data_IF_659769200383
#
_entry.id   IF_659769200383
#
_cell.length_a   1.000
_cell.length_b   1.000
_cell.length_c   1.000
_cell.angle_alpha   90.00
_cell.angle_beta   90.00
_cell.angle_gamma   90.00
#
_symmetry.space_group_name_H-M   'P 1'
#
loop_
_entity.id
_entity.type
_entity.pdbx_description
1 polymer ?
#
# COMPACT_ATOMS: atom_id res chain seq x y z
N UNK A 1 47.11 -1.96 12.91
CA UNK A 1 45.77 -1.88 12.40
C UNK A 1 44.39 -1.92 13.09
N UNK A 2 43.94 -1.37 13.99
CA UNK A 2 43.42 -0.32 15.07
C UNK A 2 41.96 0.32 14.39
N UNK A 3 41.38 -0.66 13.57
CA UNK A 3 39.74 -0.41 12.85
C UNK A 3 38.75 -0.93 12.66
N UNK A 4 38.34 -2.01 13.90
CA UNK A 4 37.02 -2.14 14.65
C UNK A 4 36.80 -2.43 15.72
N UNK A 5 36.45 -1.10 16.39
CA UNK A 5 36.06 -1.04 17.16
C UNK A 5 34.75 -2.25 17.00
N UNK A 6 34.32 -2.40 18.41
CA UNK A 6 33.12 -3.57 18.21
C UNK A 6 31.83 -2.83 18.90
N UNK A 7 31.24 -2.16 17.72
CA UNK A 7 30.09 -1.06 18.13
C UNK A 7 29.23 -1.96 18.75
N UNK A 8 29.63 -2.51 20.13
CA UNK A 8 27.76 -3.09 20.49
C UNK A 8 26.83 -2.24 20.72
N UNK A 9 25.47 -2.13 20.05
CA UNK A 9 24.54 -1.83 19.78
C UNK A 9 23.82 -1.48 21.03
N UNK A 10 23.70 -0.50 21.97
CA UNK A 10 22.87 0.36 23.22
C UNK A 10 21.52 0.64 23.02
N UNK A 11 21.17 0.49 21.50
CA UNK A 11 19.51 0.16 21.91
C UNK A 11 19.16 0.01 20.69
N UNK A 12 18.20 -1.03 20.23
CA UNK A 12 17.30 -1.43 19.37
C UNK A 12 16.29 -0.72 18.92
N UNK A 13 16.15 0.09 18.03
CA UNK A 13 14.96 1.01 16.87
C UNK A 13 14.45 0.30 16.15
N UNK A 14 12.92 0.09 16.42
CA UNK A 14 12.24 -0.71 15.44
C UNK A 14 11.16 -0.49 14.92
N UNK A 15 10.63 -0.39 13.79
CA UNK A 15 9.15 -0.08 13.01
C UNK A 15 7.94 -0.67 13.76
N UNK A 16 7.15 -0.02 13.42
CA UNK A 16 5.58 -0.42 14.08
C UNK A 16 5.31 -1.45 13.54
N UNK A 17 6.05 -2.19 12.07
CA UNK A 17 5.75 -3.33 11.68
C UNK A 17 6.63 -4.50 12.62
N UNK A 18 7.88 -4.04 13.36
CA UNK A 18 8.71 -5.40 13.38
C UNK A 18 8.52 -5.54 14.99
N UNK A 19 6.62 -5.82 15.45
CA UNK A 19 6.35 -5.32 17.23
C UNK A 19 6.93 -7.11 17.78
N UNK A 20 7.12 -8.22 16.58
CA UNK A 20 7.90 -9.78 16.95
C UNK A 20 9.18 -9.31 17.58
N UNK A 21 9.65 -7.99 17.02
CA UNK A 21 11.11 -7.63 17.50
C UNK A 21 11.23 -7.51 18.62
N UNK A 22 10.11 -6.43 19.58
CA UNK A 22 10.12 -6.28 21.20
C UNK A 22 10.31 -7.43 22.10
N UNK A 23 9.57 -8.34 21.67
CA UNK A 23 9.24 -9.86 22.76
C UNK A 23 10.75 -10.44 22.67
N UNK A 24 11.69 -10.78 21.61
CA UNK A 24 12.53 -11.10 21.48
C UNK A 24 14.25 -10.43 21.69
N UNK A 25 14.01 -9.38 21.77
CA UNK A 25 15.14 -8.37 21.41
C UNK A 25 15.91 -8.51 22.85
N UNK A 26 14.64 -8.09 23.45
CA UNK A 26 15.24 -7.70 25.24
C UNK A 26 15.69 -9.26 26.03
N UNK A 27 15.56 -9.97 25.75
CA UNK A 27 15.61 -11.48 26.07
C UNK A 27 16.68 -12.26 25.16
N UNK A 28 17.28 -11.96 24.18
CA UNK A 28 18.38 -12.32 23.23
C UNK A 28 19.19 -11.36 23.58
N UNK A 29 19.37 -10.18 23.40
CA UNK A 29 19.96 -8.66 23.20
C UNK A 29 21.02 -7.91 24.63
N UNK A 30 19.75 -8.21 25.36
CA UNK A 30 19.73 -7.49 27.05
C UNK A 30 20.19 -6.02 26.72
N UNK A 31 19.32 -5.14 25.48
CA UNK A 31 19.66 -3.70 25.39
C UNK A 31 18.00 -3.55 25.13
N UNK A 32 17.89 -2.28 25.18
CA UNK A 32 16.55 -1.36 25.22
C UNK A 32 16.06 -1.21 23.85
N UNK A 33 14.59 -1.59 24.08
CA UNK A 33 14.08 -1.44 22.20
C UNK A 33 12.88 -0.46 22.49
N UNK A 34 13.19 0.71 21.53
CA UNK A 34 12.09 1.36 21.28
C UNK A 34 11.69 1.34 20.06
N UNK A 35 10.02 1.92 19.98
CA UNK A 35 9.47 1.85 18.82
C UNK A 35 9.83 3.08 18.06
N UNK A 36 10.58 3.70 16.74
CA UNK A 36 10.39 4.24 15.88
C UNK A 36 9.11 4.84 15.26
N UNK A 37 8.31 5.28 15.40
CA UNK A 37 7.53 5.45 14.77
C UNK A 37 7.55 6.87 13.82
N UNK A 38 8.07 6.29 12.62
CA UNK A 38 8.23 7.59 11.78
C UNK A 38 7.51 8.23 11.42
N UNK A 39 6.30 8.12 11.86
CA UNK A 39 4.80 8.43 10.94
C UNK A 39 4.17 10.32 11.90
N UNK A 40 4.11 11.08 11.39
CA UNK A 40 3.99 12.28 11.61
C UNK A 40 2.52 12.45 12.78
N UNK A 41 2.86 13.72 13.44
CA UNK A 41 1.89 13.78 14.21
C UNK A 41 0.02 13.24 14.04
N UNK A 42 -0.68 13.43 13.05
CA UNK A 42 -1.73 13.13 12.16
C UNK A 42 -1.33 11.47 12.42
N UNK A 43 -0.44 10.56 11.98
CA UNK A 43 -0.78 9.25 12.19
C UNK A 43 -0.58 8.37 13.29
N UNK A 44 0.36 9.57 14.20
CA UNK A 44 0.30 9.22 15.73
C UNK A 44 -1.06 8.94 16.19
N UNK A 45 -1.85 10.14 16.32
CA UNK A 45 -3.01 10.36 16.70
C UNK A 45 -3.98 9.44 16.51
N UNK A 46 -3.99 8.86 14.99
CA UNK A 46 -4.51 7.95 14.60
C UNK A 46 -4.56 6.44 14.76
N UNK A 47 -3.16 6.66 14.92
CA UNK A 47 -2.78 5.06 16.01
C UNK A 47 -3.52 4.93 17.18
N UNK A 48 -3.48 5.85 17.49
CA UNK A 48 -4.17 6.34 19.48
C UNK A 48 -5.60 6.13 19.71
N UNK A 49 -6.18 6.55 17.91
CA UNK A 49 -7.60 6.72 17.89
C UNK A 49 -7.75 4.82 17.41
N UNK A 50 -6.91 3.86 17.13
CA UNK A 50 -7.14 3.03 16.42
C UNK A 50 -8.30 2.20 17.21
N UNK A 51 -7.91 2.09 18.78
CA UNK A 51 -9.12 1.31 19.42
C UNK A 51 -10.53 1.00 19.59
N UNK A 52 -10.99 2.66 18.83
CA UNK A 52 -12.26 3.48 18.95
C UNK A 52 -12.33 2.88 17.31
N UNK A 53 -11.67 3.16 16.44
CA UNK A 53 -12.05 2.68 15.12
C UNK A 53 -12.16 1.11 14.81
N UNK A 54 -11.03 0.35 15.06
CA UNK A 54 -11.36 -1.34 15.34
C UNK A 54 -12.67 -1.51 15.61
N UNK A 55 -13.63 -1.08 16.68
CA UNK A 55 -14.55 -1.02 17.15
C UNK A 55 -15.70 -0.63 16.27
N UNK A 56 -15.35 0.06 15.72
CA UNK A 56 -16.39 0.72 14.56
C UNK A 56 -16.43 0.06 13.08
N UNK A 57 -15.28 -0.71 12.86
CA UNK A 57 -15.18 -1.44 11.83
C UNK A 57 -14.95 -2.84 11.63
N UNK A 58 -16.18 -3.67 11.24
CA UNK A 58 -16.28 -5.56 11.38
C UNK A 58 -15.63 -5.51 10.37
N UNK A 59 -14.86 -6.37 10.41
CA UNK A 59 -14.09 -7.71 9.46
C UNK A 59 -13.40 -8.41 10.25
N UNK A 60 -12.93 -9.99 9.90
CA UNK A 60 -12.03 -11.01 10.41
C UNK A 60 -11.47 -11.20 8.91
N UNK A 61 -10.06 -10.95 9.45
CA UNK A 61 -8.93 -12.13 8.81
C UNK A 61 -9.73 -13.44 7.82
N UNK A 62 -9.93 -14.13 8.81
CA UNK A 62 -10.83 -15.56 8.10
C UNK A 62 -11.43 -15.87 6.83
N UNK A 63 -12.43 -14.35 6.91
CA UNK A 63 -13.66 -14.38 5.93
C UNK A 63 -12.66 -14.18 4.34
N UNK A 64 -11.49 -13.72 4.03
CA UNK A 64 -10.91 -13.68 2.98
C UNK A 64 -10.74 -14.96 2.17
N UNK A 65 -10.72 -16.06 2.54
CA UNK A 65 -10.47 -17.16 1.38
C UNK A 65 -11.62 -17.97 0.43
N UNK A 66 -12.43 -17.82 1.16
CA UNK A 66 -13.88 -18.32 0.39
C UNK A 66 -14.20 -17.17 -0.94
N UNK A 67 -13.15 -16.38 -0.87
CA UNK A 67 -13.91 -14.63 -1.70
C UNK A 67 -13.12 -14.68 -2.83
N UNK A 68 -12.09 -14.73 -2.73
CA UNK A 68 -11.09 -15.02 -3.86
C UNK A 68 -11.78 -14.66 -5.08
N UNK A 69 -11.96 -16.20 -5.88
CA UNK A 69 -12.45 -16.30 -7.07
C UNK A 69 -13.31 -15.73 -7.38
N UNK A 70 -14.63 -15.11 -6.83
CA UNK A 70 -15.80 -14.61 -6.94
C UNK A 70 -15.38 -13.16 -7.21
N UNK A 71 -14.46 -12.67 -6.90
CA UNK A 71 -14.26 -11.28 -6.91
C UNK A 71 -13.37 -10.83 -7.71
N UNK A 72 -12.39 -12.15 -8.44
CA UNK A 72 -11.62 -11.78 -9.43
C UNK A 72 -12.60 -12.00 -10.63
N UNK A 73 -13.99 -12.60 -10.61
CA UNK A 73 -14.38 -12.46 -11.89
C UNK A 73 -14.83 -10.94 -11.90
N UNK A 74 -15.44 -10.25 -11.00
CA UNK A 74 -15.94 -9.18 -10.91
C UNK A 74 -14.66 -8.38 -11.18
N UNK A 75 -13.40 -8.26 -10.81
CA UNK A 75 -12.59 -7.82 -11.27
C UNK A 75 -12.49 -7.39 -12.78
N UNK A 76 -12.02 -8.62 -13.32
CA UNK A 76 -12.19 -9.29 -14.62
C UNK A 76 -13.20 -8.23 -15.51
N UNK A 77 -14.55 -8.78 -15.24
CA UNK A 77 -15.49 -7.83 -15.57
C UNK A 77 -15.58 -6.59 -15.82
N UNK A 78 -14.95 -5.90 -14.50
CA UNK A 78 -15.08 -4.45 -14.31
C UNK A 78 -14.01 -3.74 -15.58
N UNK A 79 -12.44 -4.29 -15.22
CA UNK A 79 -11.14 -4.06 -16.06
C UNK A 79 -11.71 -4.15 -17.69
N UNK A 80 -12.56 -5.28 -18.48
CA UNK A 80 -13.04 -5.48 -19.99
C UNK A 80 -14.04 -3.89 -20.12
N UNK A 81 -14.63 -3.84 -19.01
CA UNK A 81 -16.18 -3.07 -19.52
C UNK A 81 -15.39 -1.19 -19.22
N UNK A 82 -14.30 -1.24 -18.48
CA UNK A 82 -13.94 -0.19 -18.43
C UNK A 82 -12.99 0.79 -20.38
N UNK A 83 -12.87 -0.62 -21.04
CA UNK A 83 -12.03 -0.12 -22.00
C UNK A 83 -11.08 0.73 -21.82
N UNK A 84 -10.34 1.02 -20.89
CA UNK A 84 -8.80 1.64 -20.92
C UNK A 84 -8.15 0.50 -20.31
N UNK A 85 -6.38 0.94 -20.80
CA UNK A 85 -5.53 -0.13 -20.71
C UNK A 85 -5.35 -0.21 -19.16
N UNK A 86 -4.84 -1.42 -18.88
CA UNK A 86 -4.21 -1.82 -17.57
C UNK A 86 -2.89 -2.69 -17.61
N UNK A 87 -2.41 -2.29 -16.60
CA UNK A 87 -1.45 -3.57 -16.31
C UNK A 87 -1.76 -4.05 -14.96
N UNK A 88 -1.90 -5.52 -14.44
CA UNK A 88 -2.61 -6.05 -13.72
C UNK A 88 -1.48 -6.90 -13.46
N UNK A 89 -1.20 -6.74 -11.55
CA UNK A 89 -0.30 -7.54 -10.93
C UNK A 89 -1.19 -8.67 -10.44
N UNK A 90 -0.96 -10.06 -10.40
CA UNK A 90 -1.78 -10.92 -9.93
C UNK A 90 -0.90 -11.59 -8.82
N UNK A 91 -1.68 -11.80 -7.68
CA UNK A 91 -0.21 -13.11 -6.79
C UNK A 91 -1.18 -14.05 -6.43
N UNK A 92 -1.00 -15.08 -6.97
CA UNK A 92 -1.51 -16.53 -6.86
C UNK A 92 -1.23 -16.34 -4.83
N UNK A 93 -2.90 -16.38 -4.40
CA UNK A 93 -2.64 -16.44 -3.14
C UNK A 93 -2.30 -18.66 -2.83
N UNK A 94 -0.97 -18.85 -2.18
CA UNK A 94 -0.98 -20.62 -1.55
C UNK A 94 -2.02 -20.92 -1.22
N UNK A 95 -2.67 -22.06 -2.09
CA UNK A 95 -3.69 -22.02 -1.91
C UNK A 95 -3.61 -22.96 -0.29
N UNK A 96 -3.96 -22.54 0.79
CA UNK A 96 -3.75 -23.25 2.30
C UNK A 96 -4.62 -24.48 2.14
N UNK A 97 -4.57 -25.31 1.60
CA UNK A 97 -5.28 -26.77 1.56
C UNK A 97 -4.23 -27.42 2.54
N UNK A 98 -4.27 -28.37 3.40
CA UNK A 98 -3.66 -28.81 3.87
C UNK A 98 -2.68 -30.28 3.34
N UNK A 99 -3.46 -30.31 2.45
CA UNK A 99 -2.67 -31.58 1.13
C UNK A 99 -2.17 -30.90 -0.07
N UNK A 100 -1.86 -29.26 -0.25
CA UNK A 100 -0.71 -28.89 -1.49
C UNK A 100 0.13 -28.07 -0.67
N UNK A 101 0.39 -28.39 0.62
CA UNK A 101 1.70 -28.09 0.77
C UNK A 101 2.59 -28.42 0.90
N UNK A 102 2.94 -29.50 -0.26
CA UNK A 102 4.02 -30.35 -1.34
C UNK A 102 3.93 -30.03 -2.76
N UNK A 103 2.98 -28.92 -3.14
CA UNK A 103 2.99 -28.73 -4.67
C UNK A 103 4.10 -27.41 -4.50
N UNK A 104 5.17 -27.08 -5.41
CA UNK A 104 5.71 -25.99 -5.71
C UNK A 104 5.17 -24.95 -6.38
N UNK A 105 5.32 -23.62 -5.21
CA UNK A 105 4.14 -22.39 -5.92
C UNK A 105 4.06 -21.65 -7.23
N UNK A 106 5.04 -22.74 -8.17
CA UNK A 106 5.78 -22.58 -9.25
C UNK A 106 4.15 -22.97 -10.31
N UNK A 107 3.19 -23.53 -9.95
CA UNK A 107 2.27 -24.25 -10.78
C UNK A 107 0.98 -23.63 -10.88
N UNK A 108 0.70 -22.69 -10.44
CA UNK A 108 -0.46 -21.97 -10.48
C UNK A 108 -0.57 -20.79 -11.84
N UNK A 109 -0.50 -21.33 -12.86
CA UNK A 109 -0.32 -20.24 -14.20
C UNK A 109 -1.78 -19.73 -13.99
N UNK A 110 -1.56 -18.21 -14.91
CA UNK A 110 -2.51 -17.18 -14.65
C UNK A 110 -4.05 -17.74 -15.52
N UNK A 111 -3.72 -18.64 -16.91
CA UNK A 111 -5.22 -19.61 -17.52
C UNK A 111 -5.67 -20.08 -16.73
N UNK A 112 -5.34 -20.48 -15.35
CA UNK A 112 -6.38 -21.35 -14.83
C UNK A 112 -6.86 -20.72 -13.51
N UNK A 113 -6.73 -19.30 -13.30
CA UNK A 113 -7.27 -18.14 -12.17
C UNK A 113 -8.07 -17.18 -12.65
N UNK A 114 -8.04 -16.58 -14.45
CA UNK A 114 -8.86 -15.94 -14.90
C UNK A 114 -9.70 -16.21 -15.60
N UNK A 115 -10.94 -15.86 -15.67
CA UNK A 115 -11.52 -16.28 -16.54
C UNK A 115 -11.60 -16.55 -18.08
N UNK A 116 -12.32 -17.57 -18.66
CA UNK A 116 -11.41 -17.57 -20.08
C UNK A 116 -12.13 -16.88 -21.22
N UNK A 117 -11.04 -16.55 -21.92
CA UNK A 117 -10.98 -15.50 -23.16
C UNK A 117 -10.45 -13.83 -22.49
N UNK A 118 -10.34 -13.72 -20.78
CA UNK A 118 -10.28 -12.69 -21.08
C UNK A 118 -8.52 -12.40 -21.32
N UNK A 119 -7.60 -12.69 -21.02
CA UNK A 119 -6.41 -12.64 -22.09
C UNK A 119 -6.25 -12.11 -23.20
N UNK A 120 -7.29 -12.75 -24.08
CA UNK A 120 -7.68 -12.72 -25.18
C UNK A 120 -8.66 -11.53 -25.93
N UNK A 121 -9.30 -11.15 -25.36
CA UNK A 121 -10.42 -10.39 -24.93
C UNK A 121 -9.73 -8.77 -24.80
N UNK A 122 -8.82 -8.82 -23.99
CA UNK A 122 -8.10 -7.57 -23.73
C UNK A 122 -6.32 -7.59 -24.00
N UNK A 123 -5.68 -8.12 -24.85
CA UNK A 123 -4.95 -8.43 -25.13
C UNK A 123 -3.93 -6.81 -26.17
N UNK A 124 -5.06 -5.89 -26.52
CA UNK A 124 -4.39 -4.81 -26.91
C UNK A 124 -4.38 -3.91 -25.97
N UNK A 125 -4.86 -3.80 -25.21
CA UNK A 125 -4.93 -3.13 -24.01
C UNK A 125 -4.49 -3.62 -22.54
N UNK A 126 -4.88 -4.55 -22.10
CA UNK A 126 -4.13 -5.39 -21.28
C UNK A 126 -2.49 -6.15 -20.84
N UNK A 127 -2.21 -5.76 -19.53
CA UNK A 127 -0.95 -6.93 -19.70
C UNK A 127 -1.14 -7.45 -18.27
N UNK A 128 -1.16 -8.52 -17.99
CA UNK A 128 -1.19 -9.32 -16.58
C UNK A 128 0.34 -9.56 -15.90
N UNK A 129 0.62 -9.39 -14.71
CA UNK A 129 1.35 -9.71 -14.58
C UNK A 129 1.52 -10.82 -13.07
N UNK A 130 2.09 -12.32 -13.08
CA UNK A 130 1.84 -13.24 -11.87
C UNK A 130 2.51 -13.80 -10.96
N UNK A 131 3.70 -12.94 -10.50
CA UNK A 131 4.41 -12.88 -9.64
C UNK A 131 4.47 -11.24 -9.00
N UNK A 132 5.04 -10.51 -9.34
CA UNK A 132 5.90 -9.34 -9.13
C UNK A 132 6.10 -8.10 -10.24
N UNK A 133 5.84 -6.98 -10.29
CA UNK A 133 5.93 -5.36 -11.12
C UNK A 133 7.00 -4.69 -10.41
N UNK A 134 7.94 -4.22 -10.95
CA UNK A 134 8.47 -3.70 -9.97
C UNK A 134 7.78 -1.66 -9.95
N UNK A 135 7.36 -2.02 -9.03
CA UNK A 135 6.08 -0.87 -8.85
C UNK A 135 6.21 0.31 -8.74
N UNK A 136 7.82 0.71 -8.54
CA UNK A 136 8.16 1.99 -8.22
C UNK A 136 8.74 2.38 -9.72
N UNK A 137 9.27 1.35 -10.23
CA UNK A 137 8.81 1.87 -11.82
C UNK A 137 8.06 2.16 -12.65
N UNK A 138 7.21 1.16 -12.64
CA UNK A 138 5.45 1.12 -13.00
C UNK A 138 4.60 2.88 -13.07
N UNK A 139 4.64 3.16 -11.56
CA UNK A 139 4.34 4.55 -10.88
C UNK A 139 5.28 5.67 -11.98
N UNK A 140 6.51 5.30 -11.79
CA UNK A 140 7.66 6.60 -12.34
C UNK A 140 6.90 6.44 -14.02
N UNK A 141 6.47 5.44 -14.61
CA UNK A 141 6.47 5.72 -16.16
C UNK A 141 5.40 6.53 -16.61
N UNK A 142 5.30 7.79 -17.60
CA UNK A 142 4.69 8.25 -18.18
C UNK A 142 3.55 7.84 -18.81
N UNK A 143 3.30 6.68 -18.50
CA UNK A 143 2.17 5.96 -19.28
C UNK A 143 1.19 5.76 -18.39
N UNK A 144 1.15 5.83 -17.27
CA UNK A 144 0.38 5.39 -15.75
C UNK A 144 -0.33 6.83 -15.58
N UNK A 145 -1.49 6.29 -15.81
CA UNK A 145 -2.88 7.54 -15.69
C UNK A 145 -3.43 7.21 -14.18
N UNK A 146 -3.25 6.03 -13.40
CA UNK A 146 -3.85 6.16 -12.69
C UNK A 146 -3.51 4.30 -11.45
N UNK A 147 -3.72 4.59 -9.96
CA UNK A 147 -3.05 3.50 -9.41
C UNK A 147 -4.43 2.93 -8.81
N UNK A 148 -4.84 1.54 -9.15
CA UNK A 148 -5.90 0.98 -7.93
C UNK A 148 -5.46 0.32 -6.82
N UNK A 149 -4.70 1.02 -5.12
CA UNK A 149 -4.26 0.35 -4.75
C UNK A 149 -5.18 -0.16 -3.24
N UNK A 150 -4.33 -1.32 -2.54
CA UNK A 150 -4.63 -1.62 -1.18
C UNK A 150 -4.62 -0.62 0.33
N UNK A 151 -4.19 0.47 -0.22
CA UNK A 151 -3.80 1.84 0.59
C UNK A 151 -2.68 1.91 1.40
N UNK A 152 -1.91 0.23 1.34
CA UNK A 152 -0.90 0.39 1.85
C UNK A 152 -0.21 1.64 2.24
N UNK A 153 0.65 2.15 3.32
CA UNK A 153 1.16 3.71 3.21
C UNK A 153 2.49 3.88 1.96
N UNK A 154 3.45 2.99 2.41
CA UNK A 154 4.47 2.93 1.11
C UNK A 154 3.98 2.90 -0.51
N UNK A 155 2.95 2.27 -0.76
CA UNK A 155 2.84 2.43 -2.12
C UNK A 155 1.78 3.60 -1.91
N UNK A 156 1.02 4.63 -0.87
CA UNK A 156 0.18 5.54 -1.24
C UNK A 156 1.48 6.67 -1.41
N UNK A 157 2.82 6.67 -1.05
CA UNK A 157 3.65 7.72 -0.63
C UNK A 157 4.33 7.40 -1.95
N UNK A 158 4.91 6.32 -2.28
CA UNK A 158 5.48 6.27 -3.87
C UNK A 158 4.25 6.59 -4.59
N UNK A 159 3.03 6.19 -4.80
CA UNK A 159 2.70 6.80 -5.92
C UNK A 159 1.92 8.55 -6.06
N UNK A 160 2.12 9.33 -4.90
CA UNK A 160 2.09 10.34 -4.30
C UNK A 160 3.64 11.45 -4.46
N UNK A 161 4.72 10.56 -4.45
CA UNK A 161 6.24 11.22 -5.26
C UNK A 161 5.97 11.53 -6.78
N UNK A 162 5.41 9.66 -7.07
CA UNK A 162 5.67 9.98 -8.42
C UNK A 162 4.33 11.02 -9.39
N UNK A 163 3.41 11.02 -8.52
CA UNK A 163 1.99 12.26 -8.77
C UNK A 163 1.08 11.36 -10.01
N UNK A 164 0.83 9.87 -9.15
CA UNK A 164 -0.30 8.84 -9.65
C UNK A 164 -1.28 9.63 -8.91
N UNK A 165 -2.36 9.32 -9.33
CA UNK A 165 -3.89 9.36 -8.64
C UNK A 165 -4.32 8.46 -8.86
N UNK A 166 -5.16 7.89 -7.34
CA UNK A 166 -5.29 6.48 -7.20
C UNK A 166 -6.74 6.62 -6.73
N UNK A 167 -7.02 5.17 -7.47
CA UNK A 167 -8.28 4.52 -6.30
C UNK A 167 -8.16 3.69 -5.26
N UNK A 168 -8.17 4.01 -4.27
CA UNK A 168 -8.26 3.06 -2.51
C UNK A 168 -9.40 2.34 -2.57
N UNK A 169 -8.76 0.73 -2.47
CA UNK A 169 -9.38 -0.55 -2.49
C UNK A 169 -8.61 -1.05 -1.25
N UNK A 170 -8.55 -0.69 0.38
CA UNK A 170 -8.07 -0.99 1.28
C UNK A 170 -8.75 -2.92 1.67
N UNK A 171 -8.06 -3.94 1.82
CA UNK A 171 -7.97 -4.87 2.24
C UNK A 171 -7.65 -5.42 3.81
N UNK A 172 -6.95 -4.65 4.19
CA UNK A 172 -6.50 -5.58 5.74
C UNK A 172 -5.89 -4.35 6.62
N UNK A 173 -5.36 -4.87 7.85
CA UNK A 173 -4.62 -3.70 8.76
C UNK A 173 -5.15 -1.98 8.81
N UNK A 174 -4.43 -1.11 9.18
CA UNK A 174 -4.48 -0.04 8.99
C UNK A 174 -5.12 0.85 7.36
N UNK A 175 -5.55 0.01 6.59
CA UNK A 175 -5.71 0.27 4.88
C UNK A 175 -6.85 1.42 5.14
N UNK A 176 -8.08 0.50 5.41
CA UNK A 176 -9.35 1.22 5.69
C UNK A 176 -9.27 2.84 6.12
N UNK A 177 -8.25 3.16 7.17
CA UNK A 177 -7.72 4.37 8.10
C UNK A 177 -7.23 4.84 6.55
N UNK A 178 -6.31 4.36 6.28
CA UNK A 178 -5.20 5.14 4.97
C UNK A 178 -6.54 5.27 3.93
N UNK A 179 -7.54 4.68 3.60
CA UNK A 179 -8.38 5.62 2.43
C UNK A 179 -8.96 6.86 3.24
N UNK A 180 -9.37 6.78 4.35
CA UNK A 180 -10.33 7.58 4.53
C UNK A 180 -9.59 9.08 4.74
N UNK A 181 -7.77 9.30 5.30
CA UNK A 181 -7.09 10.07 5.07
C UNK A 181 -6.73 10.60 3.78
N UNK A 182 -6.80 9.71 2.84
CA UNK A 182 -6.19 9.49 1.53
C UNK A 182 -7.46 10.56 0.88
N UNK A 183 -8.61 9.66 0.70
CA UNK A 183 -9.68 10.22 0.45
C UNK A 183 -10.46 11.84 0.87
N UNK A 184 -10.53 11.77 2.26
CA UNK A 184 -11.18 12.80 2.69
C UNK A 184 -10.12 14.04 2.68
N UNK A 185 -9.07 13.84 3.58
CA UNK A 185 -8.21 14.93 3.98
C UNK A 185 -7.29 15.21 2.84
N UNK A 186 -6.55 14.37 2.09
CA UNK A 186 -5.64 14.49 1.30
C UNK A 186 -6.00 14.73 -0.16
N UNK A 187 -7.32 14.36 -0.60
CA UNK A 187 -8.16 14.49 -1.73
C UNK A 187 -7.16 13.66 -2.66
N UNK A 188 -6.22 12.53 -2.59
CA UNK A 188 -5.33 11.63 -3.69
C UNK A 188 -5.95 10.79 -4.31
N UNK A 189 -7.05 10.31 -3.94
CA UNK A 189 -7.50 9.23 -4.16
C UNK A 189 -9.17 9.31 -4.56
N UNK A 190 -10.13 8.84 -5.38
CA UNK A 190 -11.40 8.31 -5.47
C UNK A 190 -11.41 6.95 -4.27
N UNK A 191 -12.77 6.94 -3.73
CA UNK A 191 -13.01 5.68 -2.63
C UNK A 191 -13.23 4.61 -4.01
N UNK A 192 -12.88 3.07 -3.73
CA UNK A 192 -13.92 1.88 -3.80
C UNK A 192 -14.72 1.69 -2.82
N UNK A 193 -16.10 1.19 -3.50
CA UNK A 193 -17.45 0.72 -2.70
C UNK A 193 -17.39 -0.35 -2.40
N UNK A 194 -17.52 -0.80 -1.54
CA UNK A 194 -17.50 -2.81 -1.41
C UNK A 194 -19.09 -2.47 -1.18
N UNK A 195 -19.88 -4.10 -1.92
CA UNK A 195 -20.97 -4.77 -1.46
C UNK A 195 -21.13 -4.84 0.34
N UNK A 196 -22.04 -5.65 0.31
CA UNK A 196 -22.00 -7.03 1.88
C UNK A 196 -21.39 -7.91 1.53
N UNK A 197 -20.46 -8.30 2.48
CA UNK A 197 -19.67 -9.76 2.78
C UNK A 197 -18.06 -8.59 2.13
N UNK A 198 -18.23 -7.52 1.84
CA UNK A 198 -16.43 -6.95 1.58
C UNK A 198 -16.18 -7.01 -0.12
N UNK A 199 -17.25 -7.51 -0.53
CA UNK A 199 -16.68 -7.91 -1.97
C UNK A 199 -17.12 -6.41 -2.80
N UNK A 200 -16.62 -5.90 -4.04
CA UNK A 200 -16.32 -4.93 -5.05
C UNK A 200 -17.46 -5.66 -6.27
N UNK A 201 -18.24 -4.88 -6.69
CA UNK A 201 -19.20 -5.21 -8.33
C UNK A 201 -18.40 -4.70 -9.38
N UNK A 202 -18.73 -5.62 -10.28
CA UNK A 202 -17.54 -5.08 -11.70
C UNK A 202 -18.12 -3.80 -12.14
N UNK A 203 -19.12 -3.74 -11.77
CA UNK A 203 -19.92 -2.16 -12.09
C UNK A 203 -19.08 -1.18 -11.33
N UNK A 204 -19.27 -1.45 -10.43
CA UNK A 204 -18.15 -0.31 -9.47
C UNK A 204 -17.08 0.21 -10.10
N UNK A 205 -16.31 -1.04 -9.94
CA UNK A 205 -14.92 -1.15 -10.75
C UNK A 205 -14.81 -0.50 -12.10
N UNK A 206 -15.43 -0.77 -12.80
CA UNK A 206 -15.34 0.04 -14.13
C UNK A 206 -15.39 1.04 -13.90
N UNK A 207 -17.02 2.12 -13.52
CA UNK A 207 -16.90 3.30 -12.93
C UNK A 207 -15.92 3.91 -12.16
N UNK A 208 -15.50 3.25 -11.54
CA UNK A 208 -13.94 3.83 -10.59
C UNK A 208 -12.76 4.28 -11.64
N UNK A 209 -12.69 3.47 -12.10
CA UNK A 209 -11.50 3.37 -13.31
C UNK A 209 -11.77 4.68 -14.02
N UNK A 210 -13.22 4.70 -14.70
CA UNK A 210 -12.87 5.74 -15.95
C UNK A 210 -13.80 7.25 -15.45
N UNK A 211 -14.36 6.92 -13.79
CA UNK A 211 -14.41 8.54 -13.17
C UNK A 211 -12.90 8.73 -12.87
N UNK A 212 -11.55 8.18 -12.69
CA UNK A 212 -10.64 8.67 -12.46
C UNK A 212 -9.27 8.97 -13.83
N UNK A 213 -9.91 8.15 -15.06
CA UNK A 213 -9.39 8.43 -16.01
C UNK A 213 -9.89 9.70 -17.22
N UNK A 214 -11.14 9.63 -16.91
CA UNK A 214 -11.99 10.63 -17.78
C UNK A 214 -13.15 11.61 -17.08
N UNK A 215 -13.05 11.44 -16.01
CA UNK A 215 -14.05 12.62 -15.39
C UNK A 215 -13.33 14.12 -14.74
N UNK A 216 -14.02 14.73 -14.56
CA UNK A 216 -13.74 15.92 -13.89
C UNK A 216 -13.36 15.80 -12.16
N UNK A 217 -13.88 14.98 -12.04
CA UNK A 217 -13.41 14.60 -10.36
C UNK A 217 -11.92 13.68 -10.45
N UNK A 218 -11.51 13.27 -11.67
CA UNK A 218 -10.44 12.55 -11.89
C UNK A 218 -9.30 13.54 -12.14
N UNK A 219 -9.43 14.92 -13.10
CA UNK A 219 -8.33 15.67 -13.13
C UNK A 219 -8.55 16.15 -12.08
N UNK A 220 -9.76 16.61 -11.13
CA UNK A 220 -9.18 17.28 -9.61
C UNK A 220 -8.30 16.62 -8.91
N UNK A 221 -7.96 14.95 -8.69
CA UNK A 221 -7.13 14.32 -8.01
C UNK A 221 -6.15 14.18 -8.77
N UNK A 222 -5.90 14.37 -9.99
CA UNK A 222 -4.64 14.33 -10.99
C UNK A 222 -3.14 16.08 -10.59
N UNK A 223 -4.63 17.24 -10.25
CA UNK A 223 -4.21 18.01 -9.66
C UNK A 223 -3.67 18.33 -8.57
N UNK A 224 -4.73 17.65 -7.44
CA UNK A 224 -3.75 17.62 -6.05
C UNK A 224 -2.99 16.75 -5.97
N UNK A 225 -2.68 15.87 -6.50
CA UNK A 225 -1.27 14.27 -6.49
C UNK A 225 -0.12 15.36 -7.34
N UNK A 226 -0.09 15.95 -8.60
CA UNK A 226 0.73 16.32 -8.68
C UNK A 226 1.28 17.60 -8.11
N UNK A 227 0.23 18.80 -7.16
CA UNK A 227 0.86 19.46 -6.13
C UNK A 227 1.36 19.08 -5.51
N UNK A 228 0.49 17.44 -4.76
CA UNK A 228 1.38 16.92 -3.75
C UNK A 228 3.00 16.23 -4.16
N UNK A 229 3.27 15.89 -4.91
CA UNK A 229 4.11 15.54 -5.93
C UNK A 229 5.24 16.68 -5.51
N UNK A 230 5.06 17.46 -5.48
CA UNK A 230 5.64 19.14 -5.67
C UNK A 230 6.01 19.30 -3.85
N UNK A 231 5.39 19.27 -3.41
CA UNK A 231 5.32 19.43 -1.95
C UNK A 231 5.91 18.71 -1.58
N UNK A 232 5.94 17.01 -1.84
CA UNK A 232 7.39 16.06 -1.16
C UNK A 232 8.31 16.05 -2.00
N UNK A 233 8.49 16.94 -3.09
CA UNK A 233 10.21 17.34 -3.47
C UNK A 233 10.41 18.26 -2.69
N UNK A 234 9.64 19.44 -2.62
CA UNK A 234 10.15 20.00 -1.77
C UNK A 234 10.17 19.91 -0.17
N UNK A 235 9.83 18.84 0.79
CA UNK A 235 10.08 18.89 1.48
C UNK A 235 10.94 17.78 2.20
N UNK A 236 11.66 17.29 0.58
CA UNK A 236 13.21 16.40 1.02
C UNK A 236 14.25 16.82 0.07
N UNK A 237 13.89 18.14 -0.19
CA UNK A 237 15.00 19.27 -0.82
C UNK A 237 16.79 19.62 0.75
N UNK A 238 17.65 20.21 0.01
CA UNK A 238 18.36 20.81 0.62
C UNK A 238 17.24 22.06 1.67
N UNK A 239 17.67 21.60 2.70
CA UNK A 239 16.90 23.11 3.78
C UNK A 239 15.21 22.79 3.55
N UNK A 240 14.97 21.69 2.80
CA UNK A 240 13.26 21.16 3.19
C UNK A 240 12.84 20.66 4.57
N UNK A 241 12.03 20.40 4.84
CA UNK A 241 11.07 20.36 6.28
C UNK A 241 11.26 19.32 6.79
N UNK A 242 11.69 17.96 5.96
CA UNK A 242 11.77 16.56 6.46
C UNK A 242 13.13 16.19 6.65
N UNK A 243 13.98 16.84 6.23
CA UNK A 243 15.85 17.34 6.02
C UNK A 243 15.87 17.57 7.79
N UNK A 244 15.22 19.03 7.31
CA UNK A 244 15.37 20.13 8.95
C UNK A 244 14.42 19.01 10.19
N UNK A 245 14.03 18.43 10.28
CA UNK A 245 12.96 17.72 11.38
C UNK A 245 13.69 16.49 11.39
N UNK A 246 14.95 15.78 10.39
CA UNK A 246 15.27 14.53 10.75
C UNK A 246 17.07 15.00 11.12
N UNK A 247 17.13 16.47 10.86
CA UNK A 247 18.58 17.52 11.08
C UNK A 247 18.49 17.37 13.09
N UNK A 248 17.42 18.30 13.39
CA UNK A 248 17.14 18.54 14.47
C UNK A 248 16.92 17.02 15.56
N UNK A 249 15.92 16.08 14.81
CA UNK A 249 16.24 14.64 15.78
C UNK A 249 17.75 13.94 16.35
N UNK A 250 18.55 14.45 14.94
CA UNK A 250 20.17 13.51 15.64
C UNK A 250 20.47 14.55 16.44
N UNK A 251 20.17 15.69 16.36
CA UNK A 251 20.93 16.79 17.31
C UNK A 251 20.64 16.38 18.53
N UNK A 252 19.34 16.30 18.82
CA UNK A 252 18.92 15.87 20.24
C UNK A 252 19.67 14.69 20.91
N UNK A 253 19.73 13.32 19.62
CA UNK A 253 20.29 12.46 20.43
C UNK A 253 22.05 12.59 20.30
N UNK A 254 22.43 13.24 19.62
CA UNK A 254 24.06 13.80 20.48
C UNK A 254 24.19 14.56 21.23
N UNK A 255 23.26 15.42 22.14
CA UNK A 255 23.00 15.53 23.31
C UNK A 255 22.59 14.58 24.12
N UNK A 256 21.83 13.26 24.33
CA UNK A 256 21.88 12.48 25.04
C UNK A 256 23.00 11.59 25.41
N UNK A 257 23.56 11.66 24.35
CA UNK A 257 24.86 10.76 24.17
C UNK A 257 26.24 11.17 25.01
N UNK A 258 25.97 12.57 25.16
CA UNK A 258 26.56 13.28 25.66
C UNK A 258 26.81 13.58 27.45
N UNK A 259 25.35 12.98 28.11
CA UNK A 259 25.08 13.57 29.33
C UNK A 259 25.26 11.46 29.68
#
# INVERSE_FOLDING_TARGET
MDALRVIVPTAVVIDLYCASTMVAAPKILNIPVYYFVTSGACVFATILHFPTLDRQNQGSFKDMNKSFTCQLKEITKGLELSGHRFLWVIRSQPTIKKEELFVPPDVLDSNTLLPDGFLERTKHRGIVVNKWAQQVAVLNHKSVGGFVTHCGWNSVLEATCFGVPMVAWPLYAEQKINRIVMVEDMKLALPMDEIEGGKVAAAEIEKRIRQLMESEEGNFVREVVKASKEDAARAMSDGGSSCVALAKLVECWDVMRRL
#
